data_IF_246015487490
#
_entry.id   IF_246015487490
#
_cell.length_a   1.000
_cell.length_b   1.000
_cell.length_c   1.000
_cell.angle_alpha   90.00
_cell.angle_beta   90.00
_cell.angle_gamma   90.00
#
_symmetry.space_group_name_H-M   'P 1'
#
loop_
_entity.id
_entity.type
_entity.pdbx_description
1 polymer ?
#
# COMPACT_ATOMS: atom_id res chain seq x y z
N UNK A 1 60.12 46.47 54.47
CA UNK A 1 58.58 46.41 54.97
C UNK A 1 57.45 46.42 54.31
N UNK A 2 56.14 45.69 54.81
CA UNK A 2 55.38 45.34 54.05
C UNK A 2 54.54 46.59 53.84
N UNK A 3 53.65 46.45 52.33
CA UNK A 3 52.13 45.74 52.69
C UNK A 3 51.20 45.07 51.65
N UNK A 4 50.15 44.69 52.53
CA UNK A 4 49.24 44.24 51.64
C UNK A 4 48.60 44.73 50.62
N UNK A 5 47.54 43.81 49.72
CA UNK A 5 46.29 44.08 49.35
C UNK A 5 46.07 43.03 47.97
N UNK A 6 45.35 42.61 48.48
CA UNK A 6 44.30 41.66 47.07
C UNK A 6 43.74 42.59 46.44
N UNK A 7 43.24 41.78 45.42
CA UNK A 7 42.08 41.83 44.29
C UNK A 7 42.09 41.65 42.97
N UNK A 8 41.59 40.54 42.42
CA UNK A 8 41.30 40.76 40.93
C UNK A 8 41.90 39.47 39.91
N UNK A 9 41.41 38.43 41.07
CA UNK A 9 41.43 37.10 39.71
C UNK A 9 40.40 37.11 39.13
N UNK A 10 40.47 36.98 37.57
CA UNK A 10 39.69 37.17 36.11
C UNK A 10 39.62 35.66 35.96
N UNK A 11 38.45 34.97 36.29
CA UNK A 11 38.73 33.60 35.89
C UNK A 11 37.81 33.01 34.84
N UNK A 12 38.88 33.53 33.71
CA UNK A 12 38.57 32.89 32.33
C UNK A 12 38.37 31.48 32.26
N UNK A 13 37.00 31.30 32.19
CA UNK A 13 36.26 29.75 31.90
C UNK A 13 37.13 29.15 30.47
N UNK A 14 37.72 28.45 31.12
CA UNK A 14 38.41 27.07 30.41
C UNK A 14 37.87 26.61 29.63
N UNK A 15 36.86 26.28 28.39
CA UNK A 15 36.47 24.97 27.39
C UNK A 15 37.61 24.40 27.10
N UNK A 16 37.31 23.04 27.30
CA UNK A 16 38.78 22.09 26.56
C UNK A 16 37.80 21.60 25.20
N UNK A 17 38.57 22.34 24.24
CA UNK A 17 38.49 21.84 22.82
C UNK A 17 38.70 19.81 22.95
N UNK A 18 37.70 19.28 22.24
CA UNK A 18 37.92 18.12 22.31
C UNK A 18 38.11 17.84 20.45
N UNK A 19 39.81 17.64 21.01
CA UNK A 19 40.52 17.31 19.80
C UNK A 19 41.07 15.52 20.30
N UNK A 20 40.24 15.05 19.68
CA UNK A 20 40.73 13.68 19.28
C UNK A 20 42.25 13.10 19.03
N UNK A 21 43.33 12.70 19.73
CA UNK A 21 44.33 11.96 19.08
C UNK A 21 44.45 10.66 19.82
N UNK A 22 44.07 9.19 19.58
CA UNK A 22 44.15 8.13 19.25
C UNK A 22 45.01 7.61 21.10
N UNK A 23 44.24 6.78 21.98
CA UNK A 23 44.73 6.41 22.99
C UNK A 23 44.20 5.56 23.42
N UNK A 24 44.68 3.95 23.33
CA UNK A 24 43.69 3.00 23.30
C UNK A 24 45.05 2.63 24.39
N UNK A 25 45.55 3.03 25.43
CA UNK A 25 46.33 2.63 26.68
C UNK A 25 46.23 3.64 27.85
N UNK A 26 45.60 4.41 27.58
CA UNK A 26 45.34 5.63 28.62
C UNK A 26 43.58 5.63 29.49
N UNK A 27 42.90 4.52 28.62
CA UNK A 27 41.73 4.32 29.59
C UNK A 27 41.65 3.72 30.56
N UNK A 28 42.47 2.39 30.74
CA UNK A 28 43.06 1.58 31.64
C UNK A 28 43.21 1.60 32.70
N UNK A 29 44.27 2.82 32.71
CA UNK A 29 44.94 3.76 33.74
C UNK A 29 44.07 4.21 34.49
N UNK A 30 43.49 5.44 33.93
CA UNK A 30 42.04 6.22 35.21
C UNK A 30 41.22 5.03 35.57
N UNK A 31 40.56 4.13 34.36
CA UNK A 31 39.82 3.46 35.48
C UNK A 31 40.16 2.34 36.55
N UNK A 32 41.30 2.17 36.93
CA UNK A 32 41.90 1.40 37.58
C UNK A 32 41.91 2.26 38.64
N UNK A 33 42.58 3.48 38.46
CA UNK A 33 42.79 4.33 39.46
C UNK A 33 41.52 5.03 40.39
N UNK A 34 40.34 5.09 39.65
CA UNK A 34 38.63 4.97 40.05
C UNK A 34 38.50 3.69 41.03
N UNK A 35 38.59 2.77 40.25
CA UNK A 35 38.08 1.65 40.68
C UNK A 35 38.54 1.33 42.20
N UNK A 36 40.16 2.01 42.39
CA UNK A 36 40.94 1.80 43.63
C UNK A 36 40.07 2.56 45.02
N UNK A 37 40.08 3.86 44.05
CA UNK A 37 39.39 5.10 45.02
C UNK A 37 38.32 4.35 45.47
N UNK A 38 37.30 4.34 45.03
CA UNK A 38 36.22 3.29 45.15
C UNK A 38 36.14 1.59 46.46
N UNK A 39 37.31 1.09 45.93
CA UNK A 39 37.60 -0.14 47.25
C UNK A 39 37.81 0.52 48.23
N UNK A 40 38.91 1.48 48.65
CA UNK A 40 39.17 1.82 49.39
C UNK A 40 38.21 2.54 50.57
N UNK A 41 37.13 3.93 49.57
CA UNK A 41 36.12 4.33 50.45
C UNK A 41 35.02 2.94 50.82
N UNK A 42 34.66 1.80 50.04
CA UNK A 42 33.91 0.89 50.59
C UNK A 42 34.16 0.17 52.10
N UNK A 43 35.62 0.18 51.98
CA UNK A 43 36.80 -0.69 52.94
C UNK A 43 36.39 0.28 54.60
N UNK A 44 36.77 0.85 54.24
CA UNK A 44 36.39 2.66 55.36
C UNK A 44 35.33 2.45 55.81
N UNK A 45 34.03 2.23 55.13
CA UNK A 45 32.61 2.46 55.66
C UNK A 45 32.33 0.88 56.43
N UNK A 46 32.90 -0.45 55.58
CA UNK A 46 32.55 -1.46 56.42
C UNK A 46 33.91 -1.56 57.49
N UNK A 47 35.15 -0.87 57.62
CA UNK A 47 35.70 -0.80 59.13
C UNK A 47 35.05 -0.29 60.21
N UNK A 48 34.34 1.05 59.84
CA UNK A 48 34.05 1.59 60.54
C UNK A 48 32.57 1.12 61.13
N UNK A 49 31.94 0.38 60.13
CA UNK A 49 30.67 -0.67 60.68
C UNK A 49 30.94 -1.74 61.23
N UNK A 50 32.23 -2.13 61.72
CA UNK A 50 32.97 -3.15 62.18
C UNK A 50 33.75 -2.95 63.50
N UNK A 51 33.74 -1.61 63.97
CA UNK A 51 34.67 -0.72 64.70
C UNK A 51 33.68 -0.22 65.94
N UNK A 52 32.86 0.19 65.79
CA UNK A 52 31.71 0.74 66.68
C UNK A 52 31.05 0.01 67.38
N UNK A 53 30.56 -1.38 67.42
CA UNK A 53 30.84 -2.23 68.85
C UNK A 53 28.84 -2.33 69.03
N UNK A 54 28.44 -2.22 68.20
CA UNK A 54 26.66 -2.44 68.27
C UNK A 54 26.68 -4.09 68.30
N UNK A 55 26.02 -4.38 69.50
CA UNK A 55 25.74 -5.80 69.54
C UNK A 55 24.00 -5.69 68.17
N UNK A 56 24.38 -6.98 67.53
CA UNK A 56 22.88 -7.46 67.15
C UNK A 56 21.14 -7.43 68.66
N UNK A 57 20.93 -6.40 68.20
CA UNK A 57 19.48 -6.43 69.10
C UNK A 57 18.17 -6.55 67.95
N UNK A 58 17.80 -7.56 68.01
CA UNK A 58 16.64 -8.12 67.20
C UNK A 58 15.99 -6.51 66.83
N UNK A 59 15.70 -6.31 65.72
CA UNK A 59 14.92 -5.01 65.48
C UNK A 59 13.51 -5.52 65.78
N UNK A 60 12.81 -5.32 66.78
CA UNK A 60 11.44 -5.46 67.24
C UNK A 60 10.62 -3.93 66.18
N UNK A 61 10.08 -3.78 65.37
CA UNK A 61 9.61 -2.84 65.00
C UNK A 61 8.29 -2.57 65.54
N UNK A 62 8.04 -1.59 66.42
CA UNK A 62 6.92 -1.35 66.62
C UNK A 62 6.19 0.13 66.11
N UNK A 63 4.72 -0.24 65.90
CA UNK A 63 3.67 -0.08 65.02
C UNK A 63 3.85 2.03 65.16
N UNK A 64 4.71 2.35 65.97
CA UNK A 64 4.63 4.14 66.40
C UNK A 64 5.53 5.00 65.83
N UNK A 65 6.25 4.63 65.18
CA UNK A 65 7.14 5.00 64.33
C UNK A 65 7.27 5.59 62.74
N UNK A 66 6.19 5.23 62.45
CA UNK A 66 5.43 5.39 61.10
C UNK A 66 5.28 6.99 60.44
N UNK A 67 6.36 7.75 60.49
CA UNK A 67 6.49 9.11 60.16
C UNK A 67 5.53 9.13 58.92
N UNK A 68 5.19 10.08 58.65
CA UNK A 68 4.28 10.18 57.50
C UNK A 68 4.42 10.48 55.98
N UNK A 69 4.43 9.81 55.17
CA UNK A 69 5.68 10.06 54.39
C UNK A 69 5.73 11.47 53.51
N UNK A 70 7.25 12.12 53.50
CA UNK A 70 6.77 13.21 52.88
C UNK A 70 5.77 14.09 51.76
N UNK A 71 5.80 14.96 51.48
CA UNK A 71 5.00 15.30 50.63
C UNK A 71 5.61 15.52 48.70
N UNK A 72 7.17 15.14 48.82
CA UNK A 72 8.00 14.78 47.27
C UNK A 72 7.80 13.35 46.88
N UNK A 73 7.33 12.61 47.22
CA UNK A 73 6.56 11.11 47.17
C UNK A 73 4.83 11.67 46.28
N UNK A 74 4.70 12.43 46.55
CA UNK A 74 3.03 12.87 46.06
C UNK A 74 3.63 13.65 44.73
N UNK A 75 4.43 14.79 44.85
CA UNK A 75 5.25 15.49 43.38
C UNK A 75 5.38 14.51 42.08
N UNK A 76 6.29 13.95 42.98
CA UNK A 76 7.26 12.63 42.04
C UNK A 76 6.45 11.91 41.12
N UNK A 77 5.21 11.48 42.12
CA UNK A 77 4.17 10.52 41.36
C UNK A 77 3.33 11.39 40.32
N UNK A 78 2.69 12.48 40.80
CA UNK A 78 1.90 13.33 39.77
C UNK A 78 2.79 13.96 39.15
N UNK A 79 3.82 14.30 38.59
CA UNK A 79 4.86 14.41 37.49
C UNK A 79 4.66 13.33 36.72
N UNK A 80 5.07 12.14 37.34
CA UNK A 80 5.15 10.45 36.46
C UNK A 80 3.52 10.60 35.49
N UNK A 81 2.62 10.67 36.53
CA UNK A 81 1.29 10.38 35.44
C UNK A 81 1.36 11.71 34.43
N UNK A 82 1.47 12.95 35.02
CA UNK A 82 1.46 14.32 33.82
C UNK A 82 2.30 14.00 32.96
N UNK A 83 3.45 13.01 33.01
CA UNK A 83 4.39 12.75 31.80
C UNK A 83 3.75 11.45 30.68
N UNK A 84 2.93 10.81 31.76
CA UNK A 84 2.38 9.28 30.66
C UNK A 84 0.98 9.71 30.18
N UNK A 85 0.30 10.60 30.51
CA UNK A 85 -0.65 11.61 30.25
C UNK A 85 0.11 12.07 29.09
N UNK A 86 0.72 13.04 28.61
CA UNK A 86 1.31 13.50 27.60
C UNK A 86 1.73 12.42 26.65
N UNK A 87 2.49 11.15 26.81
CA UNK A 87 2.91 10.13 25.72
C UNK A 87 1.67 9.29 25.68
N UNK A 88 0.84 9.13 26.04
CA UNK A 88 -0.63 8.72 25.88
C UNK A 88 -0.96 9.39 24.22
N UNK A 89 -1.16 10.29 24.54
CA UNK A 89 -2.04 11.50 23.42
C UNK A 89 -1.22 11.70 22.10
N UNK A 90 0.45 11.27 22.41
CA UNK A 90 1.29 10.91 21.03
C UNK A 90 0.93 10.15 20.38
N UNK A 91 0.76 8.90 21.31
CA UNK A 91 0.28 7.30 20.56
C UNK A 91 -0.31 7.69 19.98
N UNK A 92 -1.67 8.08 20.07
CA UNK A 92 -3.12 8.26 19.57
C UNK A 92 -2.87 9.22 18.28
N UNK A 93 -2.13 10.31 18.43
CA UNK A 93 -2.32 10.94 17.52
C UNK A 93 -1.35 10.59 16.63
N UNK A 94 -0.33 9.66 16.73
CA UNK A 94 0.44 9.45 15.57
C UNK A 94 -0.52 8.53 14.61
N UNK A 95 -1.38 7.38 15.42
CA UNK A 95 -2.00 6.60 15.19
C UNK A 95 -3.00 7.43 13.90
N UNK A 96 -3.63 8.12 14.84
CA UNK A 96 -4.78 8.95 13.74
C UNK A 96 -4.21 9.33 12.73
N UNK A 97 -3.11 10.63 12.79
CA UNK A 97 -2.21 10.73 11.78
C UNK A 97 -1.91 9.72 10.34
N UNK A 98 -1.45 8.37 10.73
CA UNK A 98 -1.27 7.31 10.21
C UNK A 98 -2.44 6.88 9.39
N UNK A 99 -3.39 6.50 10.15
CA UNK A 99 -4.84 6.10 9.25
C UNK A 99 -5.55 7.43 8.73
N UNK A 100 -5.08 8.47 8.95
CA UNK A 100 -5.71 9.85 8.12
C UNK A 100 -5.04 9.64 7.25
N UNK A 101 -3.89 9.65 6.88
CA UNK A 101 -2.62 9.86 5.58
C UNK A 101 -3.09 9.28 4.62
N UNK A 102 -3.05 7.14 5.22
CA UNK A 102 -4.20 6.80 4.59
C UNK A 102 -5.33 6.30 3.76
N UNK A 103 -5.97 7.26 4.64
CA UNK A 103 -7.58 7.41 4.01
C UNK A 103 -7.37 8.51 2.93
N UNK A 104 -6.46 9.18 3.14
CA UNK A 104 -6.59 10.54 2.30
C UNK A 104 -6.09 10.09 0.74
N UNK A 105 -4.63 9.02 0.73
CA UNK A 105 -4.50 8.44 0.12
C UNK A 105 -5.53 7.36 -1.13
N UNK A 106 -6.19 7.07 -0.07
CA UNK A 106 -7.67 6.12 -0.43
C UNK A 106 -8.37 6.51 -1.42
N UNK A 107 -8.98 8.27 -0.99
CA UNK A 107 -9.61 9.24 -1.60
C UNK A 107 -8.84 9.79 -2.86
N UNK A 108 -7.46 9.99 -2.93
CA UNK A 108 -7.29 10.67 -3.97
C UNK A 108 -7.05 9.07 -5.00
N UNK A 109 -7.08 8.21 -4.82
CA UNK A 109 -7.07 7.14 -5.64
C UNK A 109 -8.81 6.80 -6.09
N UNK A 110 -9.59 6.86 -5.11
CA UNK A 110 -11.32 7.12 -5.93
C UNK A 110 -10.87 8.25 -6.55
N UNK A 111 -10.85 9.10 -6.63
CA UNK A 111 -10.86 10.10 -7.50
C UNK A 111 -10.23 10.35 -8.77
N UNK A 112 -9.28 10.01 -8.71
CA UNK A 112 -8.59 9.09 -9.85
C UNK A 112 -9.11 7.97 -10.55
N UNK A 113 -9.86 6.94 -10.22
CA UNK A 113 -10.74 6.01 -10.96
C UNK A 113 -11.94 6.45 -11.20
N UNK A 114 -12.64 8.07 -10.76
CA UNK A 114 -13.23 8.52 -11.14
C UNK A 114 -13.37 9.68 -12.31
N UNK A 115 -12.19 10.17 -11.98
CA UNK A 115 -11.58 10.91 -13.39
C UNK A 115 -10.75 10.22 -14.70
N UNK A 116 -10.46 9.28 -14.27
CA UNK A 116 -10.01 7.98 -15.24
C UNK A 116 -11.14 8.09 -16.35
N UNK A 117 -11.73 8.89 -17.48
CA UNK A 117 -13.07 8.44 -18.39
C UNK A 117 -12.03 7.42 -19.13
N UNK A 118 -12.17 6.29 -19.12
CA UNK A 118 -11.19 4.91 -20.20
C UNK A 118 -11.71 5.52 -21.42
N UNK A 119 -12.80 5.64 -21.77
CA UNK A 119 -13.13 6.30 -22.97
C UNK A 119 -12.26 7.31 -23.90
N UNK A 120 -11.73 8.68 -22.73
CA UNK A 120 -10.59 9.39 -23.35
C UNK A 120 -9.37 9.03 -23.57
N UNK A 121 -8.57 8.45 -22.27
CA UNK A 121 -7.48 7.89 -22.26
C UNK A 121 -7.21 6.68 -23.68
N UNK A 122 -8.82 6.40 -23.84
CA UNK A 122 -8.52 4.95 -25.16
C UNK A 122 -8.65 5.38 -26.50
N UNK A 123 -9.52 6.70 -26.19
CA UNK A 123 -9.38 7.38 -27.90
C UNK A 123 -8.44 8.44 -27.52
N UNK A 124 -7.72 8.93 -26.43
CA UNK A 124 -6.35 9.43 -27.10
C UNK A 124 -5.21 9.33 -27.52
N UNK A 125 -4.86 10.30 -28.65
CA UNK A 125 -4.17 9.85 -29.77
C UNK A 125 -2.91 9.84 -29.29
N UNK A 126 -2.62 9.52 -27.56
CA UNK A 126 -0.93 8.87 -27.27
C UNK A 126 -0.96 6.99 -26.97
N UNK A 127 -2.18 6.77 -27.32
CA UNK A 127 -2.67 5.03 -27.62
C UNK A 127 -2.89 5.12 -29.12
N UNK A 128 -3.09 5.89 -29.97
CA UNK A 128 -3.44 5.62 -31.00
C UNK A 128 -2.08 5.14 -32.01
N UNK A 129 -1.57 4.34 -31.41
CA UNK A 129 -0.07 4.13 -32.13
C UNK A 129 -0.45 2.92 -32.95
N UNK A 130 -0.98 3.05 -34.31
CA UNK A 130 -1.66 1.93 -34.98
C UNK A 130 -2.56 1.10 -35.00
N UNK A 131 -4.20 1.75 -34.58
CA UNK A 131 -4.83 0.93 -34.42
C UNK A 131 -4.65 -0.40 -35.73
N UNK A 132 -4.20 -1.26 -35.64
CA UNK A 132 -4.38 -2.04 -36.84
C UNK A 132 -3.45 -3.21 -35.94
N UNK A 133 -4.52 -4.58 -36.37
CA UNK A 133 -4.20 -5.70 -35.50
C UNK A 133 -4.00 -6.68 -36.79
N UNK A 134 -3.26 -7.44 -36.70
CA UNK A 134 -2.85 -8.48 -37.79
C UNK A 134 -3.62 -9.61 -36.90
N UNK A 135 -4.91 -10.38 -38.21
CA UNK A 135 -5.61 -10.87 -38.03
C UNK A 135 -5.34 -12.57 -38.91
N UNK A 136 -5.44 -13.77 -38.11
CA UNK A 136 -5.38 -14.50 -38.51
C UNK A 136 -5.99 -15.85 -38.18
N UNK A 137 -6.34 -17.38 -39.01
CA UNK A 137 -7.02 -18.12 -38.74
C UNK A 137 -6.97 -19.14 -39.83
N UNK A 138 -7.76 -20.25 -39.49
CA UNK A 138 -7.71 -21.53 -40.30
C UNK A 138 -9.19 -21.61 -40.88
N UNK A 139 -9.12 -22.23 -42.69
CA UNK A 139 -10.46 -22.87 -43.02
C UNK A 139 -10.32 -24.22 -42.46
N UNK A 140 -11.08 -24.95 -42.47
CA UNK A 140 -11.22 -26.53 -42.13
C UNK A 140 -13.03 -27.14 -42.84
N UNK A 141 -12.41 -28.24 -43.55
CA UNK A 141 -13.60 -28.75 -44.05
C UNK A 141 -14.62 -29.08 -43.03
N UNK A 142 -15.87 -29.46 -43.43
CA UNK A 142 -16.74 -29.87 -42.69
C UNK A 142 -17.12 -31.49 -41.75
N UNK A 143 -16.77 -32.37 -42.66
CA UNK A 143 -16.49 -33.68 -42.62
C UNK A 143 -15.12 -33.84 -41.66
N UNK A 144 -14.21 -34.33 -41.90
CA UNK A 144 -12.81 -34.59 -42.00
C UNK A 144 -12.10 -33.54 -41.34
N UNK A 145 -12.67 -32.16 -40.80
CA UNK A 145 -11.89 -31.20 -40.22
C UNK A 145 -10.34 -30.82 -41.04
N UNK A 146 -10.15 -31.31 -42.22
CA UNK A 146 -8.89 -30.72 -42.51
C UNK A 146 -8.94 -29.19 -43.42
N UNK A 147 -7.55 -28.91 -43.17
CA UNK A 147 -7.26 -27.64 -44.06
C UNK A 147 -7.55 -27.42 -45.42
N UNK A 148 -8.35 -26.52 -46.41
CA UNK A 148 -8.71 -26.04 -47.23
C UNK A 148 -8.26 -25.47 -47.68
N UNK A 149 -7.06 -25.60 -48.45
CA UNK A 149 -6.08 -24.74 -49.62
C UNK A 149 -6.71 -24.02 -50.30
N UNK A 150 -5.98 -22.91 -50.95
CA UNK A 150 -7.00 -22.15 -51.67
C UNK A 150 -8.23 -21.76 -51.59
N UNK A 151 -8.63 -21.28 -50.99
CA UNK A 151 -9.87 -20.37 -50.16
C UNK A 151 -9.51 -19.17 -50.37
N UNK A 152 -10.46 -18.24 -51.25
CA UNK A 152 -10.35 -16.86 -51.39
C UNK A 152 -10.91 -16.07 -49.89
N UNK A 153 -10.01 -15.19 -49.31
CA UNK A 153 -10.22 -14.84 -47.84
C UNK A 153 -10.38 -13.02 -48.83
N UNK A 154 -11.58 -12.61 -48.06
CA UNK A 154 -11.75 -11.30 -48.54
C UNK A 154 -11.81 -10.30 -47.13
N UNK A 155 -11.32 -9.17 -46.69
CA UNK A 155 -11.65 -8.21 -45.64
C UNK A 155 -12.33 -7.48 -46.58
N UNK A 156 -13.34 -6.94 -45.80
CA UNK A 156 -14.79 -5.99 -46.32
C UNK A 156 -15.06 -5.05 -45.85
N UNK A 157 -15.26 -3.51 -46.38
CA UNK A 157 -15.90 -2.48 -45.33
C UNK A 157 -17.19 -2.90 -44.92
N UNK A 158 -17.33 -3.04 -43.09
CA UNK A 158 -18.61 -3.28 -42.97
C UNK A 158 -20.25 -2.45 -43.56
N UNK A 159 -19.33 -0.83 -43.84
CA UNK A 159 -20.56 -0.33 -44.31
C UNK A 159 -21.03 -0.07 -45.96
N UNK A 160 -19.93 -0.26 -46.54
CA UNK A 160 -20.11 0.08 -48.39
C UNK A 160 -19.66 -1.44 -48.88
N UNK A 161 -19.27 -2.39 -47.65
CA UNK A 161 -19.39 -3.49 -48.36
C UNK A 161 -18.06 -3.65 -49.32
N UNK A 162 -17.29 -3.04 -49.53
CA UNK A 162 -16.08 -2.47 -50.60
C UNK A 162 -14.79 -3.63 -50.09
N UNK A 163 -14.05 -4.26 -50.83
CA UNK A 163 -13.20 -5.29 -50.67
C UNK A 163 -12.17 -4.28 -49.92
N UNK A 164 -11.47 -4.42 -49.32
CA UNK A 164 -10.13 -3.45 -48.28
C UNK A 164 -8.91 -4.84 -49.13
N UNK A 165 -9.01 -5.39 -48.32
CA UNK A 165 -7.69 -6.61 -48.88
C UNK A 165 -8.26 -7.67 -48.73
N UNK A 166 -7.16 -8.80 -49.63
CA UNK A 166 -7.72 -10.19 -49.84
C UNK A 166 -6.35 -11.10 -49.80
N UNK A 167 -6.74 -12.04 -49.80
CA UNK A 167 -5.66 -13.07 -49.38
C UNK A 167 -6.46 -14.79 -49.94
N UNK A 168 -5.06 -15.65 -49.65
CA UNK A 168 -5.17 -17.44 -49.89
C UNK A 168 -5.07 -18.12 -48.87
N UNK A 169 -5.71 -18.91 -48.63
CA UNK A 169 -5.27 -20.17 -47.42
C UNK A 169 -4.18 -20.86 -48.13
N UNK A 170 -3.33 -21.22 -46.95
CA UNK A 170 -2.13 -22.64 -47.51
C UNK A 170 -2.53 -23.80 -47.73
N UNK A 171 -1.77 -24.54 -47.97
CA UNK A 171 -2.11 -26.07 -48.15
C UNK A 171 -2.83 -26.81 -46.32
N UNK A 172 -2.31 -26.22 -45.37
CA UNK A 172 -2.78 -26.18 -44.02
C UNK A 172 -3.97 -25.54 -43.68
N UNK A 173 -4.77 -25.05 -44.95
CA UNK A 173 -5.89 -23.71 -44.86
C UNK A 173 -5.35 -22.71 -43.68
N UNK A 174 -4.72 -22.26 -43.32
CA UNK A 174 -4.05 -21.05 -42.79
C UNK A 174 -3.82 -20.20 -43.33
N UNK A 175 -4.61 -19.06 -43.41
CA UNK A 175 -4.54 -17.50 -43.81
C UNK A 175 -4.52 -16.03 -42.61
N UNK A 176 -3.59 -15.17 -43.10
CA UNK A 176 -3.25 -14.16 -42.30
C UNK A 176 -3.78 -12.79 -43.33
N UNK A 177 -4.17 -11.45 -42.34
CA UNK A 177 -4.16 -10.32 -43.20
C UNK A 177 -3.64 -9.19 -42.00
N UNK A 178 -2.55 -8.59 -42.63
CA UNK A 178 -1.94 -7.89 -41.69
C UNK A 178 -2.08 -6.52 -41.52
N UNK A 179 -2.37 -5.87 -40.57
CA UNK A 179 -2.48 -4.54 -40.40
C UNK A 179 -3.93 -3.91 -40.87
N UNK A 180 -4.74 -4.57 -40.50
CA UNK A 180 -6.42 -4.49 -39.90
C UNK A 180 -7.32 -3.64 -39.10
N UNK A 181 -7.44 -2.77 -39.45
CA UNK A 181 -7.69 -1.57 -39.19
C UNK A 181 -8.65 -1.81 -37.93
N UNK A 182 -9.18 -1.51 -36.65
CA UNK A 182 -9.68 -2.17 -35.03
C UNK A 182 -10.86 -1.46 -35.25
N UNK A 183 -11.49 -1.41 -36.29
CA UNK A 183 -13.09 -1.16 -36.39
C UNK A 183 -14.01 -1.96 -36.83
N UNK A 184 -15.20 -2.12 -37.29
CA UNK A 184 -16.47 -3.47 -37.60
C UNK A 184 -15.43 -3.84 -39.28
N UNK A 185 -15.60 -5.14 -39.50
CA UNK A 185 -15.42 -5.51 -40.83
C UNK A 185 -16.16 -6.39 -41.07
N UNK A 186 -16.11 -7.16 -42.26
CA UNK A 186 -16.74 -8.29 -42.63
C UNK A 186 -15.51 -9.26 -43.59
N UNK A 187 -15.45 -10.67 -43.06
CA UNK A 187 -14.58 -11.52 -43.46
C UNK A 187 -15.26 -12.48 -44.04
N UNK A 188 -14.70 -12.38 -45.55
CA UNK A 188 -15.78 -13.57 -46.55
C UNK A 188 -14.61 -14.53 -47.25
N UNK A 189 -15.45 -15.53 -46.98
CA UNK A 189 -14.73 -17.08 -47.74
C UNK A 189 -15.00 -17.43 -48.61
N UNK A 190 -14.56 -17.52 -50.13
CA UNK A 190 -15.16 -17.91 -51.22
C UNK A 190 -14.09 -19.39 -51.77
N UNK A 191 -14.36 -19.80 -52.30
CA UNK A 191 -13.97 -21.35 -53.17
C UNK A 191 -14.90 -22.02 -53.73
N UNK A 192 -14.40 -22.20 -54.96
CA UNK A 192 -15.32 -23.51 -56.06
C UNK A 192 -15.85 -24.71 -54.86
N UNK A 193 -16.82 -24.87 -55.67
CA UNK A 193 -17.52 -26.16 -54.64
C UNK A 193 -17.83 -26.21 -53.48
N UNK A 194 -17.96 -25.25 -52.91
CA UNK A 194 -18.37 -24.32 -51.04
C UNK A 194 -18.88 -23.69 -50.88
N UNK A 195 -20.10 -23.91 -49.69
CA UNK A 195 -20.35 -22.35 -49.73
C UNK A 195 -19.36 -21.04 -48.96
N UNK A 196 -20.08 -19.97 -49.79
CA UNK A 196 -19.43 -18.92 -49.40
C UNK A 196 -20.04 -18.65 -48.10
N UNK A 197 -19.27 -18.00 -46.88
CA UNK A 197 -18.90 -17.96 -45.77
C UNK A 197 -18.80 -16.58 -45.57
N UNK A 198 -19.56 -15.42 -44.84
CA UNK A 198 -19.66 -14.34 -44.56
C UNK A 198 -19.98 -14.24 -43.02
N UNK A 199 -18.57 -13.44 -42.50
CA UNK A 199 -18.56 -13.26 -40.62
C UNK A 199 -18.22 -11.96 -40.17
N UNK A 200 -19.13 -11.28 -39.53
CA UNK A 200 -18.82 -9.75 -39.22
C UNK A 200 -18.35 -9.93 -38.05
N UNK A 201 -17.03 -8.99 -37.87
CA UNK A 201 -15.92 -9.21 -36.34
C UNK A 201 -15.52 -7.76 -36.34
N UNK A 202 -14.90 -7.13 -35.04
CA UNK A 202 -13.93 -6.84 -34.80
C UNK A 202 -12.64 -7.00 -34.20
N UNK A 203 -11.88 -6.61 -35.11
CA UNK A 203 -10.66 -7.13 -34.84
C UNK A 203 -9.95 -7.53 -33.58
N UNK A 204 -9.63 -8.36 -32.95
CA UNK A 204 -8.61 -8.11 -31.64
C UNK A 204 -7.62 -9.00 -31.89
N UNK A 205 -6.24 -8.85 -30.86
CA UNK A 205 -5.32 -9.56 -30.88
C UNK A 205 -5.16 -10.63 -30.70
N UNK A 206 -6.53 -11.65 -30.90
CA UNK A 206 -6.59 -13.34 -30.56
C UNK A 206 -7.34 -13.86 -32.03
N UNK A 207 -6.44 -14.52 -32.69
CA UNK A 207 -6.83 -15.03 -33.68
C UNK A 207 -8.22 -15.70 -34.21
N UNK A 208 -8.97 -15.32 -35.83
CA UNK A 208 -9.94 -15.53 -35.71
C UNK A 208 -10.44 -16.88 -35.13
N UNK A 209 -11.97 -17.05 -35.04
CA UNK A 209 -12.03 -18.73 -35.20
C UNK A 209 -12.26 -19.01 -36.36
N UNK A 210 -11.72 -20.60 -36.44
CA UNK A 210 -11.97 -21.44 -37.53
C UNK A 210 -13.08 -21.36 -38.18
N UNK A 211 -12.99 -21.46 -39.79
CA UNK A 211 -14.10 -21.12 -40.21
C UNK A 211 -14.39 -22.60 -40.95
N UNK A 212 -15.49 -22.90 -40.89
CA UNK A 212 -16.31 -24.61 -41.44
C UNK A 212 -16.86 -24.27 -43.06
N UNK A 213 -16.07 -25.30 -43.77
CA UNK A 213 -16.40 -24.47 -45.33
C UNK A 213 -17.23 -26.23 -45.55
N UNK A 214 -18.16 -25.74 -46.09
CA UNK A 214 -19.30 -26.77 -46.66
C UNK A 214 -19.23 -26.65 -47.88
N UNK A 215 -19.44 -28.14 -48.33
CA UNK A 215 -19.47 -28.42 -49.61
C UNK A 215 -20.86 -27.75 -49.77
N UNK A 216 -21.02 -27.41 -51.12
CA UNK A 216 -22.12 -26.63 -51.55
C UNK A 216 -21.87 -25.26 -52.91
N UNK A 217 -22.97 -25.04 -53.31
CA UNK A 217 -23.06 -24.49 -53.57
C UNK A 217 -23.68 -22.93 -53.33
N UNK A 218 -23.34 -21.35 -53.30
CA UNK A 218 -24.46 -20.81 -52.71
C UNK A 218 -23.71 -19.77 -51.78
N UNK A 219 -24.10 -18.90 -50.93
CA UNK A 219 -24.34 -18.50 -49.79
C UNK A 219 -24.78 -19.24 -48.46
N UNK A 220 -23.75 -19.55 -47.50
CA UNK A 220 -23.97 -19.96 -46.67
C UNK A 220 -25.11 -19.32 -45.67
N UNK A 221 -25.65 -19.84 -44.79
CA UNK A 221 -26.41 -18.68 -43.70
C UNK A 221 -25.40 -17.86 -42.96
N UNK A 222 -25.59 -16.33 -43.06
CA UNK A 222 -24.46 -15.58 -41.84
C UNK A 222 -24.58 -16.21 -40.57
N UNK A 223 -22.59 -16.35 -41.00
CA UNK A 223 -22.44 -16.86 -38.85
C UNK A 223 -22.23 -15.54 -38.72
N UNK A 224 -23.22 -14.82 -37.91
CA UNK A 224 -22.77 -14.00 -36.87
C UNK A 224 -21.52 -14.58 -36.09
N UNK A 225 -20.24 -14.29 -35.67
CA UNK A 225 -19.94 -14.80 -34.80
C UNK A 225 -20.49 -14.24 -33.23
N UNK A 226 -21.13 -14.62 -32.68
CA UNK A 226 -21.77 -13.71 -31.44
C UNK A 226 -20.56 -14.10 -30.34
N UNK A 227 -18.93 -14.36 -30.29
CA UNK A 227 -18.14 -14.25 -29.88
C UNK A 227 -17.81 -12.58 -29.86
N UNK A 228 -17.88 -11.86 -30.66
CA UNK A 228 -17.70 -10.75 -30.93
C UNK A 228 -18.59 -9.60 -29.83
N UNK A 229 -19.60 -10.50 -29.66
CA UNK A 229 -20.68 -9.81 -28.35
C UNK A 229 -21.04 -9.94 -27.61
N UNK A 230 -19.87 -11.00 -27.25
CA UNK A 230 -20.00 -11.62 -25.91
C UNK A 230 -18.83 -11.12 -24.78
N UNK A 231 -18.04 -10.30 -25.15
CA UNK A 231 -17.39 -9.60 -24.04
C UNK A 231 -17.49 -7.79 -23.22
N UNK A 232 -16.44 -8.19 -22.41
CA UNK A 232 -17.29 -7.06 -21.33
C UNK A 232 -17.44 -5.68 -22.23
N UNK A 233 -18.52 -5.20 -22.24
CA UNK A 233 -18.50 -3.92 -22.97
C UNK A 233 -17.61 -3.14 -22.12
N UNK A 234 -18.08 -2.08 -23.17
CA UNK A 234 -17.20 -0.21 -22.35
C UNK A 234 -18.73 0.25 -21.35
N UNK A 235 -19.50 0.07 -21.69
CA UNK A 235 -20.85 0.36 -20.47
C UNK A 235 -20.44 -0.42 -19.35
N UNK A 236 -20.13 -1.55 -19.33
CA UNK A 236 -19.57 -2.94 -17.95
C UNK A 236 -18.66 -2.43 -17.58
N UNK A 237 -17.57 -1.96 -18.52
CA UNK A 237 -16.36 -1.38 -17.93
C UNK A 237 -16.00 -0.35 -17.17
N UNK A 238 -16.97 0.85 -17.26
CA UNK A 238 -17.47 1.87 -16.94
C UNK A 238 -17.69 1.68 -15.98
N UNK A 239 -19.31 1.22 -15.58
CA UNK A 239 -20.09 0.52 -14.81
C UNK A 239 -19.23 0.41 -13.46
N UNK A 240 -18.43 -0.99 -13.66
CA UNK A 240 -17.20 -1.53 -12.77
C UNK A 240 -16.33 -0.53 -12.08
N UNK A 241 -15.54 0.63 -12.85
CA UNK A 241 -14.98 1.26 -12.59
C UNK A 241 -15.68 2.08 -11.59
N UNK A 242 -16.93 2.94 -12.05
CA UNK A 242 -17.36 3.77 -11.12
C UNK A 242 -18.02 3.00 -9.98
N UNK A 243 -18.26 1.85 -9.59
CA UNK A 243 -18.63 1.28 -8.78
C UNK A 243 -17.72 1.15 -7.64
N UNK A 244 -16.04 0.53 -8.08
CA UNK A 244 -15.30 0.61 -7.03
C UNK A 244 -14.78 1.88 -6.85
N UNK A 245 -15.08 2.74 -7.70
CA UNK A 245 -14.53 3.98 -7.42
C UNK A 245 -15.34 4.50 -6.08
N UNK A 246 -16.51 4.77 -6.21
CA UNK A 246 -17.67 4.51 -5.22
C UNK A 246 -17.51 3.62 -3.65
N UNK A 247 -17.10 2.70 -4.07
CA UNK A 247 -16.52 1.81 -2.99
C UNK A 247 -15.31 2.05 -2.18
N UNK A 248 -14.34 2.64 -3.03
CA UNK A 248 -13.05 2.95 -2.92
C UNK A 248 -13.39 4.08 -1.69
N UNK A 249 -13.88 5.13 -2.54
CA UNK A 249 -14.30 6.69 -1.44
C UNK A 249 -15.32 6.47 -0.34
N UNK A 250 -16.31 5.63 -0.39
CA UNK A 250 -16.78 5.09 1.02
C UNK A 250 -16.03 4.49 2.04
N UNK A 251 -14.88 3.32 1.82
CA UNK A 251 -14.32 2.76 2.83
C UNK A 251 -12.66 4.12 3.26
N UNK A 252 -12.19 5.23 1.95
CA UNK A 252 -11.56 6.13 2.77
C UNK A 252 -11.94 6.62 3.94
N UNK A 253 -13.60 7.31 3.57
CA UNK A 253 -14.30 7.86 4.44
C UNK A 253 -14.69 7.33 5.71
N UNK A 254 -14.65 5.91 5.89
CA UNK A 254 -14.74 5.47 7.26
C UNK A 254 -13.07 5.37 8.09
N UNK A 255 -11.72 5.77 7.24
CA UNK A 255 -10.50 5.86 8.28
C UNK A 255 -10.82 7.52 7.97
N UNK A 256 -11.26 8.27 7.74
CA UNK A 256 -11.08 9.39 8.22
C UNK A 256 -11.66 9.67 9.16
N UNK A 257 -12.88 9.29 9.29
CA UNK A 257 -13.44 8.97 10.75
C UNK A 257 -13.14 8.51 11.97
N UNK A 258 -12.41 6.98 11.38
CA UNK A 258 -12.11 6.29 12.91
C UNK A 258 -10.51 7.62 13.18
N UNK A 259 -10.20 8.41 11.97
CA UNK A 259 -9.15 9.49 12.75
C UNK A 259 -9.43 10.20 13.84
N UNK A 260 -10.77 10.85 13.23
CA UNK A 260 -11.62 11.35 14.08
C UNK A 260 -11.85 11.11 15.30
N UNK A 261 -12.36 9.78 15.33
CA UNK A 261 -12.90 9.11 16.68
C UNK A 261 -11.57 9.07 17.68
N UNK A 262 -10.39 8.15 17.21
CA UNK A 262 -9.41 8.28 17.90
C UNK A 262 -8.54 9.36 17.99
N UNK A 263 -8.61 10.38 17.54
CA UNK A 263 -8.09 11.85 17.98
C UNK A 263 -8.93 12.41 19.39
N UNK A 264 -10.27 12.05 19.28
CA UNK A 264 -11.29 12.22 20.02
C UNK A 264 -10.79 11.17 21.55
N UNK A 265 -10.44 9.81 21.30
CA UNK A 265 -10.29 9.34 22.58
C UNK A 265 -11.89 8.04 22.98
N UNK A 266 -12.59 8.47 22.35
CA UNK A 266 -13.82 7.96 22.75
C UNK A 266 -14.36 6.38 22.80
N UNK A 267 -14.12 5.49 22.18
CA UNK A 267 -14.46 4.65 21.82
C UNK A 267 -13.10 3.69 20.95
N UNK A 268 -12.62 2.68 21.32
CA UNK A 268 -11.10 2.31 21.44
C UNK A 268 -12.21 0.94 20.26
N UNK A 269 -12.91 0.03 20.63
CA UNK A 269 -13.63 -0.72 19.22
C UNK A 269 -14.42 -0.47 18.03
N UNK A 270 -14.72 0.61 18.33
CA UNK A 270 -15.67 1.49 17.30
C UNK A 270 -14.66 2.28 15.94
N UNK A 271 -13.20 2.95 16.85
CA UNK A 271 -12.64 3.62 15.98
C UNK A 271 -11.79 2.60 15.08
N UNK A 272 -11.07 1.00 16.03
CA UNK A 272 -10.40 0.40 15.01
C UNK A 272 -11.62 -0.13 13.97
N UNK A 273 -12.84 -0.84 14.41
CA UNK A 273 -13.94 -1.30 13.38
C UNK A 273 -13.74 -0.63 12.02
N UNK A 274 -14.12 0.87 12.00
CA UNK A 274 -14.00 2.35 11.22
C UNK A 274 -12.86 1.89 10.47
N UNK A 275 -11.38 1.61 11.23
CA UNK A 275 -10.15 1.88 10.70
C UNK A 275 -9.46 0.33 10.17
N UNK A 276 -10.49 -1.13 10.44
CA UNK A 276 -10.58 -1.76 9.46
C UNK A 276 -11.28 -2.18 8.97
N UNK A 277 -12.58 -1.48 8.50
CA UNK A 277 -13.37 -0.88 7.05
C UNK A 277 -12.58 0.04 6.09
N UNK A 278 -11.47 1.03 6.69
CA UNK A 278 -10.65 1.35 5.79
C UNK A 278 -9.79 1.11 4.63
N UNK A 279 -9.14 -0.56 5.54
CA UNK A 279 -8.59 -0.92 4.55
C UNK A 279 -8.81 -1.35 3.23
N UNK A 280 -9.87 -1.84 2.89
CA UNK A 280 -10.43 -1.40 1.38
C UNK A 280 -10.16 -0.34 1.00
N UNK A 281 -10.03 1.08 1.26
CA UNK A 281 -9.62 1.75 0.16
C UNK A 281 -7.77 1.71 -0.45
N UNK A 282 -8.11 1.41 -1.51
CA UNK A 282 -7.19 1.60 -1.94
C UNK A 282 -6.20 2.64 -2.67
N UNK A 283 -5.34 3.55 -1.37
CA UNK A 283 -4.59 4.73 -1.63
C UNK A 283 -3.43 3.92 -1.86
N UNK A 284 -3.21 3.97 -3.45
CA UNK A 284 -2.10 3.54 -3.70
C UNK A 284 -1.87 2.24 -3.72
N UNK A 285 -2.52 0.89 -4.18
CA UNK A 285 -2.39 -0.19 -3.77
C UNK A 285 -1.80 -0.81 -2.89
N UNK A 286 -0.77 -0.67 -2.26
CA UNK A 286 0.06 -0.95 -1.23
C UNK A 286 -0.05 -0.29 0.17
N UNK A 287 0.55 1.20 -0.24
CA UNK A 287 0.70 1.84 0.44
C UNK A 287 -0.53 2.52 1.53
N UNK A 288 -1.61 2.63 0.87
CA UNK A 288 -2.78 3.33 1.98
C UNK A 288 -2.72 2.33 2.64
N UNK A 289 -3.12 1.39 2.67
CA UNK A 289 -4.13 -0.23 3.89
C UNK A 289 -2.58 -0.27 4.51
N UNK A 290 -1.61 -0.36 3.97
CA UNK A 290 -0.48 -0.54 4.99
C UNK A 290 -0.07 0.39 5.99
N UNK A 291 -0.61 2.04 5.66
CA UNK A 291 -0.50 2.99 6.82
C UNK A 291 -1.62 2.90 7.38
N UNK A 292 -2.70 2.56 7.26
CA UNK A 292 -3.69 2.28 8.16
C UNK A 292 -3.64 1.23 8.49
N UNK A 293 -3.00 0.03 8.38
CA UNK A 293 -2.66 -1.05 9.20
C UNK A 293 -1.94 -0.73 10.55
N UNK A 294 -0.63 0.06 10.23
CA UNK A 294 0.45 0.43 10.93
C UNK A 294 -0.29 1.60 11.59
N UNK A 295 -1.43 2.59 11.36
CA UNK A 295 -1.72 3.38 12.70
C UNK A 295 -2.48 2.58 13.39
N UNK A 296 -3.50 1.07 12.88
CA UNK A 296 -4.26 0.65 13.52
C UNK A 296 -3.08 -0.37 14.29
N UNK A 297 -2.36 -0.58 14.43
CA UNK A 297 -1.27 -1.20 15.33
C UNK A 297 -0.68 -0.45 16.51
N UNK A 298 -0.54 0.59 15.99
CA UNK A 298 0.02 1.89 17.12
C UNK A 298 -1.32 2.22 17.57
N UNK A 299 -2.34 2.02 17.67
CA UNK A 299 -3.49 2.06 18.34
C UNK A 299 -3.35 1.22 19.51
N UNK A 300 -2.94 -0.10 19.04
CA UNK A 300 -3.54 -1.18 20.43
C UNK A 300 -2.58 -0.54 21.33
N UNK A 301 -1.66 -0.11 21.30
CA UNK A 301 -0.63 0.83 22.90
C UNK A 301 -1.01 2.21 23.03
N UNK A 302 -2.10 3.01 22.42
CA UNK A 302 -2.88 3.73 23.24
C UNK A 302 -4.21 3.36 23.62
N UNK A 303 -4.70 2.03 23.91
CA UNK A 303 -5.90 1.40 24.19
C UNK A 303 -6.58 1.93 25.22
N UNK A 304 -5.30 2.14 26.14
CA UNK A 304 -5.85 2.31 27.46
C UNK A 304 -5.92 4.32 27.77
N UNK A 305 -5.78 4.89 26.49
CA UNK A 305 -5.98 6.16 26.38
C UNK A 305 -7.74 6.33 26.44
N UNK A 306 -8.28 5.53 25.96
CA UNK A 306 -9.13 5.96 25.57
C UNK A 306 -10.83 5.86 26.22
N UNK A 307 -11.63 6.70 26.79
CA UNK A 307 -12.78 6.45 27.73
C UNK A 307 -13.38 5.67 27.64
N UNK A 308 -13.29 5.09 27.35
CA UNK A 308 -14.29 3.85 27.10
C UNK A 308 -13.84 2.82 27.73
N UNK A 309 -12.24 2.69 28.05
CA UNK A 309 -11.46 1.74 28.52
C UNK A 309 -10.59 2.13 29.21
N UNK A 310 -10.69 3.45 29.91
CA UNK A 310 -10.13 3.70 31.56
C UNK A 310 -11.18 3.38 32.49
N UNK A 311 -10.63 2.20 32.93
CA UNK A 311 -11.10 1.84 34.27
C UNK A 311 -13.50 1.36 34.34
N UNK A 312 -13.47 0.61 34.45
CA UNK A 312 -13.25 -0.67 35.64
C UNK A 312 -11.63 -0.93 36.05
#
# INVERSE_FOLDING_TARGET
MNPETMRGAETQMYYPRTSSPNTGETMDEDREERMEALRARVRRKKEAALNDGVIEEELVVTAADIESPPDEFSEASQDWFEMADLDADRWRNLAAALIFVGSVLGMLSAVLILQGNPTELLNSSLFAESEAVDISGTALEDVEGHGVENVTVELLDARSKAVLQSTSTDAFGYYSIQNVAQETHIIKFSKEGYLTVERTFLPDNVGLDPVTMKPGNGTADPQNDEQALSGWTLDDAVSLSTAVGLLTLGTALLGVQSAVEIRRGKRYRRSQYLAAGALFSRGLIIVGPTLILFGMIVNLFAKEDFEDERED
#
